data_IF_467378831859
#
_entry.id   IF_467378831859
#
_cell.length_a   1.000
_cell.length_b   1.000
_cell.length_c   1.000
_cell.angle_alpha   90.00
_cell.angle_beta   90.00
_cell.angle_gamma   90.00
#
_symmetry.space_group_name_H-M   'P 1'
#
loop_
_entity.id
_entity.type
_entity.pdbx_description
1 polymer ?
#
# COMPACT_ATOMS: atom_id res chain seq x y z
N UNK A 1 23.04 23.21 -4.02
CA UNK A 1 22.83 22.19 -3.25
C UNK A 1 23.12 22.55 -1.42
N UNK A 2 21.92 22.55 -0.95
CA UNK A 2 21.97 22.85 0.78
C UNK A 2 22.46 21.37 1.22
N UNK A 3 23.84 21.68 2.19
CA UNK A 3 23.89 20.57 2.63
C UNK A 3 23.31 19.78 3.75
N UNK A 4 23.04 18.52 4.05
CA UNK A 4 22.10 17.69 4.74
C UNK A 4 22.05 17.91 6.32
N UNK A 5 23.14 18.78 6.26
CA UNK A 5 23.48 19.36 7.87
C UNK A 5 22.48 20.79 7.81
N UNK A 6 22.25 21.52 6.71
CA UNK A 6 22.07 22.84 6.48
C UNK A 6 20.48 22.52 6.37
N UNK A 7 19.98 21.41 5.74
CA UNK A 7 18.45 21.37 5.41
C UNK A 7 17.85 20.73 7.08
N UNK A 8 18.59 19.98 7.95
CA UNK A 8 18.29 19.11 9.19
C UNK A 8 17.71 20.31 10.31
N UNK A 9 18.96 21.59 10.06
CA UNK A 9 18.69 22.82 10.60
C UNK A 9 17.67 23.46 10.75
N UNK A 10 16.99 23.89 9.16
CA UNK A 10 16.15 24.16 8.42
C UNK A 10 14.78 23.91 8.96
N UNK A 11 14.89 22.43 8.81
CA UNK A 11 13.68 21.51 9.21
C UNK A 11 13.60 21.90 10.83
N UNK A 12 14.27 21.77 11.21
CA UNK A 12 14.39 21.56 12.98
C UNK A 12 13.69 23.21 13.73
N UNK A 13 14.50 24.55 12.73
CA UNK A 13 14.05 25.51 13.13
C UNK A 13 12.49 25.94 12.45
N UNK A 14 12.34 24.65 11.40
CA UNK A 14 10.57 24.78 10.88
C UNK A 14 9.75 24.34 12.11
N UNK A 15 10.24 22.91 12.84
CA UNK A 15 9.47 22.53 13.98
C UNK A 15 9.51 23.35 14.97
N UNK A 16 10.10 23.92 15.44
CA UNK A 16 10.43 24.92 16.56
C UNK A 16 9.72 25.90 16.80
N UNK A 17 9.18 26.56 15.58
CA UNK A 17 8.64 27.57 14.99
C UNK A 17 6.88 27.11 14.73
N UNK A 18 6.76 26.21 14.19
CA UNK A 18 5.83 25.71 13.64
C UNK A 18 4.65 24.53 14.33
N UNK A 19 5.38 24.45 15.55
CA UNK A 19 4.69 23.15 15.98
C UNK A 19 3.99 23.16 17.13
N UNK A 20 2.99 23.02 17.36
CA UNK A 20 2.10 23.45 18.83
C UNK A 20 1.18 22.15 18.97
N UNK A 21 1.05 21.33 20.01
CA UNK A 21 0.14 20.35 20.41
C UNK A 21 -1.36 20.87 20.18
N UNK A 22 -1.44 22.11 20.36
CA UNK A 22 -2.95 22.85 20.15
C UNK A 22 -3.31 22.52 19.12
N UNK A 23 -2.86 23.09 18.28
CA UNK A 23 -3.28 23.02 16.98
C UNK A 23 -3.59 21.88 15.76
N UNK A 24 -5.01 21.83 15.18
CA UNK A 24 -5.26 21.03 14.59
C UNK A 24 -4.26 20.09 13.56
N UNK A 25 -4.90 18.82 13.41
CA UNK A 25 -4.05 17.75 12.66
C UNK A 25 -4.31 18.73 10.99
N UNK A 26 -4.91 19.52 10.33
CA UNK A 26 -5.36 19.51 9.15
C UNK A 26 -4.30 21.16 9.29
N UNK A 27 -4.11 21.59 9.98
CA UNK A 27 -3.13 23.20 10.44
C UNK A 27 -0.90 22.64 10.18
N UNK A 28 -1.00 21.55 10.78
CA UNK A 28 -0.39 21.02 10.95
C UNK A 28 0.13 20.55 9.70
N UNK A 29 -0.35 19.67 8.65
CA UNK A 29 -0.27 19.07 7.37
C UNK A 29 -0.13 20.23 6.43
N UNK A 30 -1.22 21.15 6.25
CA UNK A 30 -0.91 22.36 5.57
C UNK A 30 0.35 23.18 5.90
N UNK A 31 1.00 23.31 6.70
CA UNK A 31 2.47 23.93 7.20
C UNK A 31 3.06 22.68 6.77
N UNK A 32 3.35 21.70 6.69
CA UNK A 32 4.34 20.76 6.01
C UNK A 32 4.17 20.66 4.70
N UNK A 33 3.13 20.76 4.46
CA UNK A 33 2.93 20.85 2.79
C UNK A 33 3.42 22.25 2.18
N UNK A 34 2.92 23.36 2.74
CA UNK A 34 3.13 24.64 2.20
C UNK A 34 4.97 24.86 2.56
N UNK A 35 5.58 24.05 3.53
CA UNK A 35 6.90 24.55 3.72
C UNK A 35 7.43 23.40 2.70
N UNK A 36 7.01 22.37 1.75
CA UNK A 36 7.58 21.17 1.26
C UNK A 36 8.41 19.87 2.46
N UNK A 37 7.45 20.14 3.30
CA UNK A 37 8.64 18.74 4.25
C UNK A 37 7.53 17.92 4.73
N UNK A 38 6.06 17.75 3.82
CA UNK A 38 5.46 16.58 3.63
C UNK A 38 5.70 15.78 2.99
N UNK A 39 6.41 16.23 1.72
CA UNK A 39 6.75 15.11 0.70
C UNK A 39 7.89 15.41 0.16
N UNK A 40 9.40 15.55 0.54
CA UNK A 40 10.48 16.71 0.00
C UNK A 40 10.51 16.36 -1.32
N UNK A 41 10.83 14.96 -1.90
CA UNK A 41 10.88 14.65 -3.36
C UNK A 41 9.41 14.87 -4.45
N UNK A 42 8.51 15.23 -4.03
CA UNK A 42 7.62 16.00 -4.78
C UNK A 42 7.73 17.38 -4.91
N UNK A 43 6.96 17.71 -6.67
CA UNK A 43 7.72 18.97 -6.78
C UNK A 43 6.74 20.22 -6.13
N UNK A 44 7.65 21.56 -6.09
CA UNK A 44 7.27 22.70 -5.60
C UNK A 44 5.57 23.14 -5.75
N UNK A 45 5.08 23.40 -4.48
CA UNK A 45 3.75 23.46 -4.04
C UNK A 45 2.65 22.38 -4.49
N UNK A 46 3.80 21.07 -5.11
CA UNK A 46 2.93 19.98 -4.19
C UNK A 46 2.72 18.96 -3.01
N UNK A 47 3.40 19.73 -1.86
CA UNK A 47 3.60 19.09 -0.74
C UNK A 47 5.33 18.71 -0.57
N UNK A 48 6.20 19.33 -1.83
CA UNK A 48 7.72 18.72 -1.60
C UNK A 48 8.49 20.08 -2.16
N UNK A 49 9.73 20.61 -2.17
CA UNK A 49 10.69 21.20 -2.71
C UNK A 49 11.58 20.51 -3.93
N UNK A 50 10.87 19.17 -4.50
CA UNK A 50 11.53 19.09 -5.59
C UNK A 50 12.83 17.95 -4.80
N UNK A 51 13.19 17.95 -3.72
CA UNK A 51 14.21 17.43 -3.18
C UNK A 51 14.71 15.91 -3.53
N UNK A 52 15.68 15.06 -2.92
CA UNK A 52 16.44 13.87 -3.24
C UNK A 52 15.68 13.04 -2.29
N UNK A 53 15.50 11.58 -2.52
CA UNK A 53 15.37 10.78 -1.57
C UNK A 53 16.10 10.67 -0.49
N UNK A 54 17.35 10.99 -0.53
CA UNK A 54 18.65 11.41 0.61
C UNK A 54 18.01 12.57 1.79
N UNK A 55 17.61 13.94 1.01
CA UNK A 55 16.66 14.97 1.78
C UNK A 55 15.49 14.41 2.44
N UNK A 56 14.63 13.50 1.45
CA UNK A 56 13.23 13.03 2.23
C UNK A 56 13.76 12.22 3.91
N UNK A 57 15.01 11.54 3.56
CA UNK A 57 15.21 10.70 4.66
C UNK A 57 15.59 11.83 5.68
N UNK A 58 16.56 12.80 5.60
CA UNK A 58 16.51 13.77 6.34
C UNK A 58 15.04 14.83 7.30
N UNK A 59 14.48 14.60 6.14
CA UNK A 59 13.44 15.98 6.62
C UNK A 59 12.69 14.70 7.67
N UNK A 60 12.38 13.05 7.07
CA UNK A 60 11.92 12.56 8.11
C UNK A 60 12.35 12.26 9.54
N UNK A 61 14.17 12.03 9.33
CA UNK A 61 14.57 11.72 10.39
C UNK A 61 14.46 13.05 11.46
N UNK A 62 14.63 13.94 10.97
CA UNK A 62 13.80 15.35 12.16
C UNK A 62 12.67 15.62 12.40
N UNK A 63 11.74 15.34 11.75
CA UNK A 63 10.38 14.92 12.53
C UNK A 63 10.08 13.89 13.33
N UNK A 64 10.70 12.77 12.95
CA UNK A 64 10.56 11.58 13.57
C UNK A 64 11.50 11.39 15.46
N UNK A 65 12.63 12.60 15.02
CA UNK A 65 13.25 13.05 16.85
C UNK A 65 12.03 13.87 17.61
N UNK A 66 11.52 14.51 16.95
CA UNK A 66 10.79 15.50 17.68
C UNK A 66 9.41 14.95 17.91
N UNK A 67 8.93 13.60 17.38
CA UNK A 67 7.59 12.92 17.93
C UNK A 67 6.35 13.77 17.37
N UNK A 68 6.85 14.04 16.22
CA UNK A 68 5.26 15.36 15.39
C UNK A 68 4.50 14.08 14.76
N UNK A 69 3.54 14.59 14.43
CA UNK A 69 2.37 13.90 13.62
C UNK A 69 2.69 13.77 12.05
N UNK A 70 2.71 12.23 11.97
CA UNK A 70 3.36 12.03 10.57
C UNK A 70 2.61 12.66 9.62
N UNK A 71 3.59 13.19 8.29
CA UNK A 71 2.86 13.48 7.09
C UNK A 71 1.43 12.49 6.70
N UNK A 72 0.39 13.23 6.10
CA UNK A 72 -0.86 12.21 5.82
C UNK A 72 -0.71 11.09 4.67
N UNK A 73 -0.95 9.69 5.05
CA UNK A 73 -0.45 8.67 4.18
C UNK A 73 -1.97 8.39 3.21
N UNK A 74 -2.95 8.77 3.90
CA UNK A 74 -4.29 8.99 3.08
C UNK A 74 -4.84 7.32 2.53
N UNK A 75 -4.41 6.88 3.30
CA UNK A 75 -4.25 5.19 3.11
C UNK A 75 -3.37 4.66 1.74
N UNK A 76 -4.22 4.67 0.46
CA UNK A 76 -3.30 4.23 -0.68
C UNK A 76 -2.86 6.10 -1.47
N UNK A 77 -3.17 6.51 -0.74
CA UNK A 77 -2.99 8.36 -1.55
C UNK A 77 -1.76 8.67 -1.75
N UNK A 78 -0.81 8.40 -0.88
CA UNK A 78 0.84 8.97 -0.96
C UNK A 78 1.38 7.96 -1.41
N UNK A 79 1.31 6.64 -1.32
CA UNK A 79 2.09 5.62 -1.90
C UNK A 79 2.17 5.23 -3.66
N UNK A 80 0.52 5.34 -3.65
CA UNK A 80 0.04 4.99 -4.80
C UNK A 80 -0.45 5.98 -5.67
N UNK A 81 -1.43 6.70 -5.18
CA UNK A 81 -2.49 7.83 -6.41
C UNK A 81 -1.49 9.14 -6.71
N UNK A 82 -0.59 9.42 -5.75
CA UNK A 82 0.41 10.46 -5.75
C UNK A 82 1.09 10.59 -6.82
N UNK A 83 2.01 9.42 -6.99
CA UNK A 83 3.24 9.01 -7.71
C UNK A 83 2.48 8.64 -9.60
N UNK A 84 1.58 8.08 -9.05
CA UNK A 84 0.39 8.01 -10.56
C UNK A 84 0.20 9.25 -11.06
N UNK A 85 -0.36 10.32 -10.08
CA UNK A 85 -0.94 11.25 -10.98
C UNK A 85 0.44 12.11 -11.31
N UNK A 86 1.55 12.15 -10.29
CA UNK A 86 2.56 13.34 -11.04
C UNK A 86 3.63 12.58 -12.50
N UNK A 87 3.58 11.45 -12.40
CA UNK A 87 3.57 10.68 -13.90
C UNK A 87 3.06 11.10 -14.97
N UNK A 88 1.21 10.70 -14.81
CA UNK A 88 0.34 10.85 -15.65
C UNK A 88 -0.77 11.82 -16.08
N UNK A 89 -0.73 12.40 -14.85
CA UNK A 89 -1.61 13.08 -14.70
C UNK A 89 -1.71 14.86 -15.35
N UNK A 90 -2.89 15.48 -15.57
CA UNK A 90 -2.42 16.66 -16.04
C UNK A 90 -2.16 18.17 -14.58
N UNK A 91 -1.80 19.12 -15.39
CA UNK A 91 -1.26 20.05 -14.28
C UNK A 91 -2.46 20.28 -13.38
N UNK A 92 -4.03 20.54 -13.70
CA UNK A 92 -5.04 20.71 -13.11
C UNK A 92 -5.03 19.59 -12.32
N UNK A 93 -4.96 17.99 -12.59
CA UNK A 93 -5.05 16.94 -11.84
C UNK A 93 -3.75 16.68 -11.09
N UNK A 94 -3.02 16.97 -10.72
CA UNK A 94 -1.93 17.54 -9.74
C UNK A 94 -2.36 18.56 -9.32
N UNK A 95 -2.60 19.78 -9.58
CA UNK A 95 -2.88 20.47 -8.61
C UNK A 95 -3.55 20.28 -7.81
N UNK A 96 -5.59 19.75 -8.13
CA UNK A 96 -6.35 19.10 -7.20
C UNK A 96 -5.62 18.43 -6.44
N UNK A 97 -5.46 16.86 -7.03
CA UNK A 97 -5.44 15.97 -6.27
C UNK A 97 -4.19 15.58 -5.15
N UNK A 98 -3.02 15.75 -6.29
CA UNK A 98 -1.59 15.99 -5.38
C UNK A 98 -1.78 16.45 -4.53
N UNK A 99 -1.89 17.64 -4.21
CA UNK A 99 -2.00 18.84 -2.68
C UNK A 99 -3.09 18.48 -2.09
N UNK A 100 -4.21 17.53 -2.35
CA UNK A 100 -5.57 17.37 -1.67
C UNK A 100 -4.89 16.28 -0.73
N UNK A 101 -4.28 15.39 -1.33
CA UNK A 101 -3.07 14.67 -0.64
C UNK A 101 -2.01 14.53 0.33
N UNK A 102 -1.17 15.91 -0.13
CA UNK A 102 -0.23 16.61 0.47
C UNK A 102 -0.89 17.00 2.02
N UNK A 103 -2.07 17.81 2.03
CA UNK A 103 -2.43 18.14 3.10
C UNK A 103 -3.63 17.27 4.24
N UNK A 104 -3.60 16.29 3.36
CA UNK A 104 -4.10 15.16 4.11
C UNK A 104 -5.92 14.83 4.03
N UNK A 105 -6.25 15.98 3.15
CA UNK A 105 -7.69 16.32 2.80
C UNK A 105 -8.54 15.21 2.21
N UNK A 106 -7.33 14.44 1.32
CA UNK A 106 -7.95 13.35 0.31
C UNK A 106 -7.29 11.78 0.94
N UNK A 107 -8.08 10.75 1.11
CA UNK A 107 -8.35 9.54 1.48
C UNK A 107 -8.75 9.01 -0.42
N UNK A 108 -7.48 7.90 -0.58
CA UNK A 108 -7.36 6.90 -1.41
C UNK A 108 -7.99 5.31 -1.72
N UNK A 109 -8.53 5.09 -2.30
CA UNK A 109 -8.37 3.58 -2.42
C UNK A 109 -8.04 2.80 -4.13
N UNK A 110 -7.79 1.51 -3.96
CA UNK A 110 -7.52 1.10 -5.43
C UNK A 110 -8.83 0.40 -6.05
N UNK A 111 -9.32 0.34 -7.16
CA UNK A 111 -9.86 -0.18 -7.21
C UNK A 111 -9.78 -1.28 -8.94
N UNK A 112 -9.02 -2.08 -8.56
CA UNK A 112 -8.49 -2.91 -9.75
C UNK A 112 -8.95 -4.47 -9.88
N UNK A 113 -9.05 -5.01 -9.53
CA UNK A 113 -9.24 -6.31 -9.13
C UNK A 113 -10.77 -6.38 -8.96
N UNK A 114 -11.35 -7.36 -9.77
CA UNK A 114 -12.60 -7.83 -10.12
C UNK A 114 -12.62 -9.40 -9.73
N UNK A 115 -14.37 -9.91 -9.23
CA UNK A 115 -13.97 -11.69 -8.56
C UNK A 115 -13.64 -12.08 -10.04
N UNK A 116 -13.92 -12.08 -11.19
CA UNK A 116 -13.12 -13.22 -12.44
C UNK A 116 -12.10 -12.69 -13.02
N UNK A 117 -11.08 -11.61 -12.29
CA UNK A 117 -10.11 -10.84 -13.02
C UNK A 117 -8.91 -10.12 -11.42
N UNK A 118 -8.19 -10.98 -11.03
CA UNK A 118 -6.90 -10.56 -10.18
C UNK A 118 -5.78 -10.45 -10.60
N UNK A 119 -5.16 -12.05 -11.17
CA UNK A 119 -3.68 -12.01 -11.54
C UNK A 119 -3.78 -11.85 -13.43
N UNK A 120 -4.85 -11.73 -14.30
CA UNK A 120 -4.86 -11.78 -14.95
C UNK A 120 -5.50 -10.30 -15.21
N UNK A 121 -5.14 -9.86 -14.64
CA UNK A 121 -5.62 -8.04 -14.04
C UNK A 121 -6.49 -7.51 -16.06
N UNK A 122 -5.39 -7.74 -16.84
CA UNK A 122 -5.79 -7.15 -18.07
C UNK A 122 -7.53 -7.59 -18.49
N UNK A 123 -7.61 -8.83 -17.80
CA UNK A 123 -8.89 -9.41 -18.45
C UNK A 123 -10.22 -8.79 -17.24
N UNK A 124 -10.05 -7.83 -16.95
CA UNK A 124 -10.77 -6.79 -16.18
C UNK A 124 -12.52 -6.61 -17.45
N UNK A 125 -13.55 -6.32 -16.99
CA UNK A 125 -14.57 -6.10 -17.33
C UNK A 125 -15.82 -5.39 -16.69
N UNK A 126 -15.14 -4.36 -15.87
CA UNK A 126 -15.86 -3.45 -15.30
C UNK A 126 -15.78 -2.20 -15.99
N UNK A 127 -17.08 -1.74 -16.77
CA UNK A 127 -17.63 -1.58 -18.40
C UNK A 127 -17.77 0.38 -17.95
N UNK A 128 -16.91 0.91 -18.70
CA UNK A 128 -17.29 2.54 -18.67
C UNK A 128 -17.66 2.90 -20.51
N UNK A 129 -18.87 3.94 -20.43
CA UNK A 129 -19.55 4.13 -21.28
C UNK A 129 -19.74 5.73 -21.21
N UNK A 130 -18.76 6.38 -22.85
CA UNK A 130 -19.29 8.09 -22.84
C UNK A 130 -20.55 8.47 -22.59
N UNK A 131 -21.03 9.16 -22.17
CA UNK A 131 -21.64 10.00 -22.05
C UNK A 131 -22.19 11.56 -21.78
N UNK A 132 -21.84 11.68 -22.80
CA UNK A 132 -21.82 13.64 -23.05
C UNK A 132 -20.44 13.84 -22.20
N UNK A 133 -20.29 14.45 -21.28
CA UNK A 133 -18.68 15.40 -20.62
C UNK A 133 -18.58 13.93 -20.14
N UNK A 134 -18.98 13.16 -19.29
CA UNK A 134 -18.49 12.45 -18.50
C UNK A 134 -18.85 10.81 -18.79
N UNK A 135 -18.42 9.71 -18.21
CA UNK A 135 -17.91 8.36 -17.81
C UNK A 135 -19.20 7.78 -16.87
N UNK A 136 -20.29 6.64 -17.47
CA UNK A 136 -20.94 6.10 -16.62
C UNK A 136 -20.50 4.56 -16.83
N UNK A 137 -20.02 4.00 -15.31
CA UNK A 137 -19.38 2.97 -14.98
C UNK A 137 -20.50 2.11 -14.31
N UNK A 138 -20.22 0.89 -15.10
CA UNK A 138 -20.50 -0.50 -14.01
C UNK A 138 -20.14 -1.54 -14.11
N UNK A 139 -19.81 -2.61 -12.68
CA UNK A 139 -19.71 -3.81 -12.15
C UNK A 139 -19.13 -3.82 -10.77
N UNK A 140 -18.31 -4.84 -10.64
CA UNK A 140 -17.88 -4.72 -9.36
C UNK A 140 -16.66 -4.91 -9.22
N UNK A 141 -15.97 -4.35 -8.22
CA UNK A 141 -14.65 -4.64 -7.78
C UNK A 141 -14.35 -5.39 -6.19
N UNK A 142 -12.88 -5.86 -6.19
CA UNK A 142 -13.00 -6.85 -4.85
C UNK A 142 -11.46 -6.14 -4.74
N UNK A 143 -11.27 -6.53 -3.25
CA UNK A 143 -10.07 -6.52 -2.39
C UNK A 143 -9.34 -5.17 -1.98
N UNK A 144 -10.56 -4.34 -2.16
CA UNK A 144 -10.34 -2.47 -2.30
C UNK A 144 -10.14 -2.63 -1.01
N UNK A 145 -8.96 -2.19 -0.40
CA UNK A 145 -8.39 -1.78 0.95
C UNK A 145 -8.42 0.07 1.25
N UNK A 146 -9.74 -0.46 2.42
CA UNK A 146 -10.87 0.51 2.73
C UNK A 146 -10.93 1.48 1.91
N UNK A 147 -11.55 1.23 1.28
CA UNK A 147 -12.40 1.68 0.25
C UNK A 147 -13.51 2.40 0.94
N UNK A 148 -14.24 1.60 2.19
CA UNK A 148 -15.45 2.37 2.57
C UNK A 148 -15.00 3.60 3.57
N UNK A 149 -13.47 4.12 3.63
CA UNK A 149 -13.09 4.81 4.30
C UNK A 149 -12.70 5.99 3.19
N UNK A 150 -13.05 5.92 1.95
CA UNK A 150 -12.10 6.69 0.59
C UNK A 150 -12.68 7.52 0.11
N UNK A 151 -11.80 8.65 -0.09
CA UNK A 151 -12.91 9.55 -0.73
C UNK A 151 -12.26 9.59 -2.28
N UNK A 152 -11.59 9.47 -3.00
CA UNK A 152 -11.62 9.03 -4.37
C UNK A 152 -10.71 7.29 -4.30
N UNK A 153 -10.78 6.99 -5.39
CA UNK A 153 -10.83 5.65 -5.99
C UNK A 153 -9.51 5.48 -7.35
N UNK A 154 -8.43 5.07 -7.54
CA UNK A 154 -8.48 4.54 -8.72
C UNK A 154 -8.88 3.23 -9.41
N UNK A 155 -9.43 3.72 -10.65
CA UNK A 155 -10.26 2.99 -10.80
C UNK A 155 -9.71 2.39 -12.71
N UNK A 156 -9.92 1.47 -12.62
CA UNK A 156 -9.52 0.37 -14.50
C UNK A 156 -10.71 0.23 -14.70
N UNK A 157 -11.29 0.77 -15.34
CA UNK A 157 -12.18 0.33 -16.54
C UNK A 157 -12.70 -0.03 -17.92
N UNK A 158 -12.96 -1.01 -18.29
CA UNK A 158 -12.97 -1.41 -19.88
C UNK A 158 -13.80 -0.57 -20.96
N UNK A 159 -13.36 0.21 -21.51
CA UNK A 159 -13.68 1.48 -22.67
C UNK A 159 -13.83 0.93 -24.29
N UNK A 160 -12.94 0.08 -24.24
CA UNK A 160 -12.87 -0.43 -25.50
C UNK A 160 -12.89 -2.07 -25.50
N UNK A 161 -14.09 -2.39 -26.09
CA UNK A 161 -14.30 -4.56 -26.15
C UNK A 161 -13.90 -4.99 -27.29
N UNK A 162 -13.43 -4.32 -28.37
CA UNK A 162 -13.05 -4.40 -29.84
C UNK A 162 -11.59 -4.56 -29.74
N UNK A 163 -10.68 -3.94 -28.88
CA UNK A 163 -9.46 -4.07 -28.61
C UNK A 163 -8.55 -5.16 -27.94
N UNK A 164 -7.68 -5.47 -27.83
CA UNK A 164 -7.04 -6.92 -27.32
C UNK A 164 -7.06 -6.05 -25.44
N UNK A 165 -7.08 -7.37 -24.79
CA UNK A 165 -7.51 -6.91 -23.30
C UNK A 165 -6.52 -5.96 -22.67
N UNK A 166 -5.15 -5.56 -23.25
CA UNK A 166 -4.09 -4.79 -22.52
C UNK A 166 -4.36 -3.20 -22.90
N UNK A 167 -5.46 -3.16 -24.14
CA UNK A 167 -5.76 -1.94 -24.62
C UNK A 167 -7.50 -1.70 -24.77
N UNK A 168 -7.42 -0.72 -24.76
CA UNK A 168 -9.53 -0.27 -24.41
C UNK A 168 -9.40 -0.61 -23.38
N UNK A 169 -8.87 -0.23 -21.87
CA UNK A 169 -8.72 0.20 -20.24
C UNK A 169 -8.57 1.23 -19.72
N UNK A 170 -9.18 2.39 -20.00
CA UNK A 170 -8.77 3.64 -18.97
C UNK A 170 -8.95 3.45 -17.95
N UNK A 171 -8.32 4.26 -16.94
CA UNK A 171 -7.68 4.95 -15.82
C UNK A 171 -8.11 6.17 -15.13
N UNK A 172 -9.84 5.94 -14.22
CA UNK A 172 -9.76 7.05 -13.60
C UNK A 172 -9.72 7.18 -12.15
N UNK A 173 -10.00 8.61 -12.01
CA UNK A 173 -10.10 9.26 -10.76
C UNK A 173 -11.53 9.05 -10.18
N UNK A 174 -12.68 8.10 -9.33
CA UNK A 174 -13.68 8.18 -9.06
C UNK A 174 -14.11 8.67 -7.42
N UNK A 175 -15.18 9.19 -7.25
CA UNK A 175 -15.14 9.74 -5.98
C UNK A 175 -15.97 8.40 -5.39
N UNK A 176 -15.88 8.21 -4.16
CA UNK A 176 -16.31 7.12 -3.79
C UNK A 176 -17.97 7.48 -2.71
N UNK A 177 -17.93 8.95 -2.58
CA UNK A 177 -19.55 9.12 -2.02
C UNK A 177 -20.41 9.48 -2.72
N UNK A 178 -20.36 9.38 -3.96
CA UNK A 178 -21.54 9.60 -5.23
C UNK A 178 -22.61 8.57 -5.34
N UNK A 179 -23.48 8.82 -5.75
CA UNK A 179 -24.72 7.76 -5.58
C UNK A 179 -23.57 6.60 -6.95
N UNK A 180 -24.45 5.25 -6.67
CA UNK A 180 -24.03 4.27 -7.24
C UNK A 180 -22.74 3.93 -7.13
N UNK A 181 -21.70 4.21 -5.96
CA UNK A 181 -20.94 4.01 -5.27
C UNK A 181 -21.13 3.46 -4.29
N UNK A 182 -21.55 1.57 -3.85
CA UNK A 182 -21.54 1.21 -2.58
C UNK A 182 -20.39 0.32 -1.94
N UNK A 183 -19.39 0.82 -1.50
CA UNK A 183 -18.57 -0.30 -0.55
C UNK A 183 -18.69 -1.29 0.51
N UNK A 184 -18.39 -2.27 0.29
CA UNK A 184 -19.03 -3.24 1.72
C UNK A 184 -17.82 -3.75 2.13
N UNK A 185 -17.58 -3.99 3.29
CA UNK A 185 -16.75 -4.81 4.33
C UNK A 185 -16.33 -6.40 3.71
N UNK A 186 -15.31 -6.32 3.61
CA UNK A 186 -15.52 -8.21 3.39
C UNK A 186 -14.82 -8.93 4.88
N UNK A 187 -15.33 -9.85 4.72
CA UNK A 187 -14.70 -10.05 6.78
C UNK A 187 -13.90 -11.36 6.15
N UNK A 188 -12.98 -11.46 6.61
CA UNK A 188 -11.88 -12.15 5.89
C UNK A 188 -11.44 -13.15 6.83
N UNK A 189 -10.77 -14.38 6.13
CA UNK A 189 -10.48 -15.55 7.28
C UNK A 189 -9.90 -15.31 8.65
N UNK A 190 -8.97 -14.37 9.06
CA UNK A 190 -8.37 -14.37 10.17
C UNK A 190 -9.70 -13.31 10.96
N UNK A 191 -10.82 -12.92 10.79
CA UNK A 191 -11.60 -11.95 11.33
C UNK A 191 -11.82 -10.55 11.12
N UNK A 192 -10.87 -10.19 10.23
CA UNK A 192 -10.64 -9.04 9.81
C UNK A 192 -11.38 -8.24 8.72
N UNK A 193 -11.39 -6.91 8.24
CA UNK A 193 -12.36 -6.45 7.28
C UNK A 193 -11.97 -5.39 6.11
N UNK A 194 -10.38 -5.26 6.68
CA UNK A 194 -9.44 -4.40 5.79
C UNK A 194 -9.73 -4.21 4.64
N UNK A 195 -10.26 -5.41 3.99
CA UNK A 195 -11.04 -5.38 2.52
C UNK A 195 -12.11 -5.06 2.05
N UNK A 196 -12.58 -4.16 1.31
CA UNK A 196 -14.15 -3.96 0.56
C UNK A 196 -14.08 -5.24 -0.82
N UNK A 197 -15.65 -5.12 -1.15
CA UNK A 197 -15.90 -5.47 -2.47
C UNK A 197 -16.32 -3.88 -2.90
N UNK A 198 -16.10 -3.32 -4.04
CA UNK A 198 -17.28 -1.90 -4.37
C UNK A 198 -17.90 -2.26 -5.57
N UNK A 199 -19.23 -2.40 -5.49
CA UNK A 199 -20.46 -2.06 -6.14
C UNK A 199 -20.19 -0.71 -7.27
N UNK A 200 -20.53 -0.50 -8.58
CA UNK A 200 -20.65 0.59 -9.59
C UNK A 200 -21.72 0.39 -10.01
N UNK A 201 -22.97 1.12 -9.77
CA UNK A 201 -24.19 1.05 -10.80
C UNK A 201 -24.63 2.57 -11.33
N UNK A 202 -23.73 2.46 -12.57
CA UNK A 202 -24.32 3.80 -13.44
C UNK A 202 -23.75 4.90 -12.42
N UNK A 203 -22.69 4.57 -12.03
CA UNK A 203 -21.63 5.91 -11.20
C UNK A 203 -20.92 6.79 -12.37
N UNK A 204 -20.37 7.89 -11.94
CA UNK A 204 -20.53 8.95 -13.04
C UNK A 204 -19.18 9.76 -12.71
N UNK A 205 -17.98 9.61 -13.83
CA UNK A 205 -17.09 10.24 -13.45
C UNK A 205 -17.09 11.12 -14.89
N UNK A 206 -16.32 12.35 -14.46
CA UNK A 206 -16.09 13.58 -15.31
C UNK A 206 -15.38 13.52 -16.28
N UNK A 207 -15.15 13.67 -17.61
CA UNK A 207 -14.11 13.47 -18.91
C UNK A 207 -12.84 14.00 -18.25
N UNK A 208 -12.77 14.78 -17.54
CA UNK A 208 -11.18 15.47 -17.42
C UNK A 208 -10.66 14.48 -15.98
N UNK A 209 -11.26 13.35 -15.47
CA UNK A 209 -10.77 12.40 -14.21
C UNK A 209 -10.08 11.24 -14.76
N UNK A 210 -9.85 11.40 -16.27
CA UNK A 210 -9.19 10.38 -16.52
C UNK A 210 -7.90 10.66 -16.68
N UNK A 211 -6.89 9.62 -16.07
CA UNK A 211 -6.00 9.93 -16.14
C UNK A 211 -4.71 9.11 -17.24
N UNK A 212 -4.17 9.86 -17.83
CA UNK A 212 -3.15 9.60 -19.06
C UNK A 212 -4.68 9.78 -20.47
N UNK A 213 -4.22 8.58 -21.16
CA UNK A 213 -5.14 8.86 -22.07
C UNK A 213 -6.21 7.26 -22.21
N UNK A 214 -7.22 7.41 -22.86
CA UNK A 214 -8.17 6.59 -23.49
C UNK A 214 -7.94 5.60 -23.97
N UNK A 215 -8.13 4.49 -23.50
CA UNK A 215 -8.01 2.82 -24.04
C UNK A 215 -6.17 2.58 -23.39
N UNK A 216 -5.88 3.87 -23.33
CA UNK A 216 -4.12 3.59 -22.35
C UNK A 216 -3.82 3.46 -21.19
N UNK A 217 -4.60 3.10 -20.08
CA UNK A 217 -4.89 3.11 -18.93
C UNK A 217 -4.08 2.06 -18.30
N UNK A 218 -3.98 0.77 -19.02
CA UNK A 218 -2.58 -0.39 -18.69
C UNK A 218 -1.06 0.13 -18.42
N UNK A 219 -0.74 1.36 -19.20
CA UNK A 219 -0.07 1.61 -19.10
C UNK A 219 0.49 2.72 -17.73
N UNK A 220 -0.37 3.91 -17.54
CA UNK A 220 -0.71 3.83 -16.22
C UNK A 220 -0.61 3.05 -15.16
N UNK A 221 -1.63 2.04 -14.83
CA UNK A 221 -1.83 0.77 -14.06
C UNK A 221 -0.11 0.18 -13.74
N UNK A 222 0.53 0.02 -14.77
CA UNK A 222 1.99 -0.35 -14.17
C UNK A 222 2.58 0.56 -13.38
N UNK A 223 2.91 1.87 -13.55
CA UNK A 223 3.59 2.96 -12.52
C UNK A 223 2.68 2.37 -11.41
N UNK A 224 1.39 2.48 -10.99
CA UNK A 224 0.69 2.14 -10.10
C UNK A 224 1.39 1.20 -9.10
N UNK A 225 1.11 -0.21 -9.36
CA UNK A 225 2.09 -1.45 -9.11
C UNK A 225 3.09 -1.35 -9.14
N UNK A 226 3.95 -0.66 -10.04
CA UNK A 226 5.40 -0.43 -9.85
C UNK A 226 5.66 0.20 -7.92
N UNK A 227 4.97 1.22 -7.79
CA UNK A 227 4.75 2.00 -6.63
C UNK A 227 4.28 1.01 -5.32
N UNK A 228 3.33 -0.14 -5.63
CA UNK A 228 2.61 -1.22 -4.81
C UNK A 228 3.57 -1.99 -3.72
N UNK A 229 4.43 -2.45 -5.06
CA UNK A 229 5.32 -3.35 -5.02
C UNK A 229 6.53 -2.79 -4.24
N UNK A 230 6.71 -1.40 -3.93
CA UNK A 230 7.71 -1.12 -3.73
C UNK A 230 7.19 -0.76 -2.61
N UNK A 231 5.89 -0.12 -2.08
CA UNK A 231 5.56 -0.09 -0.58
C UNK A 231 4.76 -1.31 0.38
N UNK A 232 4.79 -2.55 -0.27
CA UNK A 232 4.71 -3.38 0.62
C UNK A 232 6.17 -3.77 1.31
N UNK A 233 7.23 -3.16 0.90
CA UNK A 233 8.59 -3.04 1.70
C UNK A 233 9.06 -1.64 2.79
N UNK A 234 7.81 -0.90 3.19
CA UNK A 234 8.04 -0.10 3.82
C UNK A 234 7.00 -0.07 4.90
N UNK A 235 7.33 -0.10 6.08
CA UNK A 235 7.32 -0.29 7.56
C UNK A 235 6.62 2.10 7.90
N UNK A 236 6.19 1.88 8.42
CA UNK A 236 6.33 3.50 9.17
C UNK A 236 7.38 3.83 10.15
N UNK A 237 7.27 4.97 10.18
CA UNK A 237 8.73 5.89 10.59
C UNK A 237 8.42 5.39 12.29
N UNK A 238 9.46 4.49 12.93
CA UNK A 238 9.46 5.20 14.64
C UNK A 238 9.68 6.11 14.78
N UNK A 239 9.19 7.16 15.94
CA UNK A 239 8.92 8.53 16.20
C UNK A 239 7.91 9.08 15.71
N UNK A 240 7.02 8.84 14.41
CA UNK A 240 6.06 9.74 13.87
C UNK A 240 4.95 8.99 14.51
N UNK A 241 4.01 9.58 14.69
CA UNK A 241 2.37 9.46 15.38
C UNK A 241 1.51 9.82 14.08
N UNK A 242 0.98 8.24 13.98
CA UNK A 242 -0.04 8.28 12.51
C UNK A 242 -1.12 9.27 12.99
N UNK A 243 -2.06 9.96 11.78
CA UNK A 243 -3.34 10.25 11.67
C UNK A 243 -3.93 9.95 10.76
N UNK A 244 -4.76 9.86 10.72
CA UNK A 244 -6.08 9.46 9.42
C UNK A 244 -6.43 10.62 8.66
N UNK A 245 -6.36 10.41 7.19
CA UNK A 245 -6.51 11.51 6.02
C UNK A 245 -7.90 11.40 5.75
N UNK A 246 -8.26 12.37 4.97
CA UNK A 246 -9.43 12.37 4.56
C UNK A 246 -10.67 12.99 4.97
N UNK A 247 -12.26 12.69 4.47
CA UNK A 247 -12.81 13.73 5.33
C UNK A 247 -13.58 13.32 6.53
N UNK A 248 -13.59 11.85 6.76
CA UNK A 248 -13.56 11.07 8.10
C UNK A 248 -12.35 10.66 9.08
N UNK A 249 -11.28 11.34 8.43
CA UNK A 249 -9.82 11.46 9.35
C UNK A 249 -10.09 11.97 10.34
N UNK A 250 -8.85 12.48 10.68
CA UNK A 250 -8.09 13.34 12.19
C UNK A 250 -8.33 14.68 11.86
N UNK A 251 -8.55 15.25 10.70
CA UNK A 251 -8.20 16.38 10.67
C UNK A 251 -8.31 17.72 11.18
N UNK A 252 -9.54 17.81 12.13
CA UNK A 252 -10.10 18.74 12.90
C UNK A 252 -9.76 18.57 14.53
N UNK A 253 -8.72 17.02 15.20
CA UNK A 253 -8.43 16.94 16.01
C UNK A 253 -7.30 17.80 16.03
N UNK A 254 -6.92 18.11 17.30
CA UNK A 254 -5.31 18.46 17.53
C UNK A 254 -4.96 17.30 17.70
N UNK A 255 -3.54 18.08 17.19
CA UNK A 255 -2.16 16.96 17.40
C UNK A 255 -1.89 16.68 18.40
N UNK A 256 -2.42 16.77 19.73
CA UNK A 256 -2.08 16.33 20.88
C UNK A 256 -3.16 15.29 21.61
N UNK A 257 -4.33 15.28 20.92
CA UNK A 257 -5.17 14.40 21.14
C UNK A 257 -4.99 13.30 20.01
N UNK A 258 -4.50 13.42 18.77
CA UNK A 258 -4.35 12.31 18.07
C UNK A 258 -2.53 11.49 18.83
N UNK A 259 -1.73 12.34 19.45
CA UNK A 259 -0.46 11.74 20.20
C UNK A 259 -0.83 10.97 21.57
N UNK A 260 -2.06 11.32 22.03
CA UNK A 260 -2.42 11.37 23.07
C UNK A 260 -2.84 9.67 23.09
N UNK A 261 -4.26 9.26 21.67
CA UNK A 261 -4.54 8.12 21.87
C UNK A 261 -3.71 7.32 21.02
N UNK A 262 -2.62 7.69 20.37
CA UNK A 262 -1.94 6.72 19.74
C UNK A 262 -0.70 6.41 20.77
N UNK A 263 -0.41 6.76 21.87
CA UNK A 263 0.43 6.90 23.05
C UNK A 263 -0.49 5.86 23.82
N UNK A 264 -2.02 5.64 23.89
CA UNK A 264 -3.20 5.05 24.89
C UNK A 264 -3.12 3.58 23.70
N UNK A 265 -3.34 3.50 22.71
CA UNK A 265 -3.58 2.75 21.79
C UNK A 265 -1.74 1.88 21.92
N UNK A 266 -0.56 1.94 22.08
CA UNK A 266 0.78 1.52 22.44
C UNK A 266 0.46 1.38 23.39
N UNK A 267 -0.05 2.06 24.83
CA UNK A 267 -0.23 1.02 25.98
C UNK A 267 -1.17 -0.64 26.30
N UNK A 268 -2.44 -0.32 25.36
CA UNK A 268 -3.79 -1.08 25.71
C UNK A 268 -2.91 -1.98 24.40
N UNK A 269 -1.99 -2.22 23.68
CA UNK A 269 -1.82 -3.18 22.54
C UNK A 269 -0.82 -3.93 23.44
N UNK A 270 -1.34 -5.09 23.72
CA UNK A 270 -0.48 -6.41 24.73
C UNK A 270 0.06 -7.30 23.69
N UNK A 271 -0.37 -7.22 22.33
CA UNK A 271 0.34 -7.98 20.93
C UNK A 271 2.30 -7.47 21.05
N UNK A 272 3.16 -8.42 20.87
CA UNK A 272 4.31 -7.68 20.68
C UNK A 272 4.48 -8.18 18.51
N UNK A 273 3.31 -8.61 18.20
CA UNK A 273 3.25 -8.86 16.82
C UNK A 273 2.56 -7.60 16.23
N UNK A 274 3.30 -7.40 14.87
CA UNK A 274 3.09 -6.20 14.07
C UNK A 274 3.64 -6.76 13.00
N UNK A 275 1.93 -6.48 11.66
CA UNK A 275 2.60 -6.87 10.54
C UNK A 275 2.10 -8.78 10.10
N UNK A 276 2.20 -9.11 9.32
CA UNK A 276 2.06 -10.56 8.75
C UNK A 276 3.76 -11.74 9.30
N UNK A 277 3.87 -11.63 10.33
CA UNK A 277 5.23 -11.96 10.67
C UNK A 277 5.15 -11.80 12.28
N UNK A 278 6.18 -13.08 12.62
CA UNK A 278 6.67 -13.13 14.05
C UNK A 278 7.31 -12.38 13.91
N UNK A 279 7.78 -11.67 15.41
CA UNK A 279 9.41 -10.72 14.93
C UNK A 279 10.13 -11.74 15.76
N UNK A 280 11.35 -11.72 15.13
CA UNK A 280 12.76 -12.66 15.58
C UNK A 280 12.59 -12.68 17.00
N UNK A 281 12.64 -11.70 17.43
CA UNK A 281 13.18 -11.88 19.13
C UNK A 281 11.99 -12.60 19.69
N UNK A 282 10.69 -12.11 19.52
CA UNK A 282 9.51 -12.92 19.99
C UNK A 282 9.13 -14.20 19.77
N UNK A 283 9.78 -14.91 18.84
CA UNK A 283 10.28 -16.21 18.21
C UNK A 283 10.73 -17.03 18.56
N UNK A 284 12.37 -16.17 19.08
CA UNK A 284 12.85 -16.73 19.97
C UNK A 284 12.62 -16.96 21.78
N UNK A 285 12.07 -16.40 22.05
CA UNK A 285 11.12 -15.99 23.31
C UNK A 285 10.34 -16.71 23.79
N UNK A 286 9.27 -16.80 21.85
CA UNK A 286 8.17 -18.09 22.19
C UNK A 286 8.76 -19.52 22.41
N UNK A 287 9.85 -19.76 21.63
CA UNK A 287 10.73 -21.03 21.82
C UNK A 287 11.62 -21.35 22.92
N UNK A 288 11.60 -20.63 23.91
CA UNK A 288 12.48 -21.00 25.21
C UNK A 288 11.05 -20.88 26.32
N UNK A 289 9.53 -20.18 26.18
CA UNK A 289 8.49 -19.84 26.84
C UNK A 289 8.25 -21.97 26.61
N UNK A 290 7.70 -22.15 25.03
CA UNK A 290 7.29 -23.56 25.27
C UNK A 290 8.26 -24.51 25.47
N UNK A 291 9.73 -24.41 25.97
CA UNK A 291 10.37 -25.54 25.94
C UNK A 291 11.34 -26.18 24.45
N UNK A 292 10.99 -25.46 23.68
CA UNK A 292 11.46 -26.05 22.30
C UNK A 292 13.04 -25.56 21.39
N UNK A 293 13.45 -24.48 22.64
CA UNK A 293 14.79 -23.62 22.36
C UNK A 293 16.09 -24.67 21.86
N UNK A 294 15.76 -25.66 22.43
CA UNK A 294 17.04 -26.72 22.55
C UNK A 294 16.83 -28.28 21.46
N UNK A 295 15.87 -27.95 21.17
CA UNK A 295 15.76 -28.90 19.43
C UNK A 295 16.18 -28.81 19.15
N UNK A 296 16.93 -29.73 18.46
CA UNK A 296 17.78 -29.31 17.21
C UNK A 296 17.43 -28.86 15.88
N UNK A 297 16.10 -29.31 15.46
CA UNK A 297 14.92 -29.55 14.52
C UNK A 297 14.47 -27.43 14.33
N UNK A 298 13.97 -27.35 15.60
CA UNK A 298 13.34 -25.87 16.04
C UNK A 298 14.93 -24.58 15.62
N UNK A 299 16.42 -24.84 16.53
CA UNK A 299 17.08 -24.39 16.34
C UNK A 299 17.49 -24.20 14.86
N UNK A 300 17.42 -25.31 13.97
CA UNK A 300 17.66 -25.01 12.50
C UNK A 300 16.85 -23.87 11.78
N UNK A 301 15.75 -24.19 12.33
CA UNK A 301 14.75 -23.58 11.39
C UNK A 301 14.66 -22.09 12.00
N UNK A 302 15.00 -21.97 13.42
CA UNK A 302 15.07 -20.19 14.31
C UNK A 302 16.16 -19.81 13.49
N UNK A 303 17.47 -20.67 13.20
CA UNK A 303 18.58 -19.88 12.25
C UNK A 303 18.32 -19.53 11.05
N UNK A 304 17.35 -20.67 10.11
CA UNK A 304 17.08 -20.10 8.57
C UNK A 304 16.10 -19.04 8.63
N UNK A 305 15.26 -18.92 9.56
CA UNK A 305 14.05 -17.64 9.49
C UNK A 305 14.82 -16.50 10.27
N UNK A 306 15.70 -16.68 11.06
CA UNK A 306 16.78 -14.80 11.09
C UNK A 306 17.32 -14.85 10.28
N UNK A 307 17.94 -15.95 9.18
CA UNK A 307 19.11 -15.44 8.46
C UNK A 307 18.36 -14.53 7.19
N UNK A 308 17.00 -15.49 6.73
CA UNK A 308 15.83 -14.74 5.89
C UNK A 308 15.32 -13.40 6.19
N UNK A 309 15.10 -13.03 7.43
CA UNK A 309 14.49 -11.58 7.85
C UNK A 309 16.01 -10.85 8.02
N UNK A 310 17.02 -11.55 7.81
CA UNK A 310 18.34 -10.09 8.02
C UNK A 310 18.61 -10.08 6.07
N UNK A 311 18.40 -11.27 5.64
CA UNK A 311 19.03 -10.86 3.88
C UNK A 311 17.60 -9.99 3.37
N UNK A 312 16.66 -10.28 4.29
CA UNK A 312 15.38 -9.81 3.03
C UNK A 312 16.01 -8.04 3.67
N UNK A 313 15.89 -7.52 4.94
CA UNK A 313 16.35 -6.20 5.75
C UNK A 313 17.67 -5.66 4.90
N UNK A 314 18.51 -6.74 4.42
CA UNK A 314 19.86 -5.86 3.57
C UNK A 314 19.34 -5.92 2.24
N UNK A 315 18.78 -6.66 1.63
CA UNK A 315 18.00 -6.57 0.20
C UNK A 315 17.01 -5.11 0.57
N UNK A 316 16.26 -4.57 1.11
CA UNK A 316 15.32 -3.67 1.14
C UNK A 316 16.31 -2.35 0.98
N UNK A 317 17.61 -2.23 2.23
CA UNK A 317 18.50 -1.16 2.12
C UNK A 317 19.16 -0.77 0.61
N UNK A 318 19.69 -2.47 0.22
CA UNK A 318 19.92 -2.13 -1.20
C UNK A 318 19.14 -1.67 -1.85
N UNK A 319 17.93 -1.81 -2.35
CA UNK A 319 16.66 -1.37 -3.03
C UNK A 319 16.73 0.23 -3.24
N UNK A 320 16.55 0.64 -1.59
CA UNK A 320 16.22 1.79 -1.39
C UNK A 320 17.78 2.75 -1.30
N UNK A 321 18.78 2.40 -1.37
CA UNK A 321 20.15 2.37 -1.93
C UNK A 321 20.23 2.97 -3.48
N UNK A 322 19.72 2.51 -4.23
CA UNK A 322 19.66 2.59 -5.45
C UNK A 322 18.65 3.98 -6.30
N UNK A 323 18.46 4.73 -5.60
CA UNK A 323 17.53 5.93 -5.51
C UNK A 323 16.80 5.76 -6.62
N UNK A 324 15.73 5.13 -7.03
CA UNK A 324 14.97 4.72 -8.23
C UNK A 324 15.93 4.59 -9.60
N UNK A 325 17.11 3.74 -9.26
CA UNK A 325 17.59 3.37 -10.68
C UNK A 325 17.36 1.54 -9.97
N UNK A 326 15.57 1.24 -9.93
CA UNK A 326 14.93 -0.28 -9.37
C UNK A 326 14.59 -0.87 -10.74
N UNK A 327 15.37 -1.69 -11.03
CA UNK A 327 14.20 -2.72 -11.95
C UNK A 327 13.22 -3.46 -11.48
N UNK A 328 12.24 -3.43 -12.29
CA UNK A 328 10.81 -4.56 -12.13
C UNK A 328 11.30 -5.42 -11.41
N UNK A 329 12.66 -6.36 -11.59
CA UNK A 329 12.63 -7.14 -10.60
C UNK A 329 13.27 -7.09 -9.39
N UNK A 330 13.62 -6.15 -8.71
CA UNK A 330 14.17 -5.92 -7.56
C UNK A 330 12.94 -5.65 -6.24
N UNK A 331 11.90 -4.81 -6.48
CA UNK A 331 10.35 -5.20 -5.92
C UNK A 331 10.01 -6.73 -5.95
N UNK A 332 10.10 -7.38 -7.30
CA UNK A 332 9.55 -8.73 -7.22
C UNK A 332 10.21 -9.65 -6.37
N UNK A 333 11.49 -9.65 -6.38
CA UNK A 333 12.20 -9.77 -5.38
C UNK A 333 12.50 -9.37 -3.62
N UNK A 334 12.02 -8.53 -3.34
CA UNK A 334 11.24 -8.23 -2.07
C UNK A 334 10.23 -8.12 -1.72
N UNK A 335 9.15 -8.67 -2.45
CA UNK A 335 7.62 -9.11 -2.60
C UNK A 335 7.72 -10.86 -2.31
N UNK A 336 8.51 -11.42 -2.53
CA UNK A 336 8.69 -12.61 -3.08
C UNK A 336 9.53 -13.42 -1.81
N UNK A 337 10.48 -12.81 -1.16
CA UNK A 337 10.71 -12.54 -0.13
C UNK A 337 10.38 -12.23 1.18
N UNK A 338 9.66 -11.46 1.17
CA UNK A 338 8.50 -10.83 2.41
C UNK A 338 7.53 -11.99 2.35
N UNK A 339 6.61 -12.37 1.41
CA UNK A 339 5.48 -13.87 1.61
C UNK A 339 6.32 -15.21 1.65
N UNK A 340 7.54 -15.23 1.87
CA UNK A 340 8.51 -16.78 2.19
C UNK A 340 8.57 -16.61 3.47
N UNK A 341 9.40 -15.52 3.89
CA UNK A 341 9.37 -15.07 5.58
C UNK A 341 8.03 -15.00 6.22
N UNK A 342 6.66 -14.93 6.33
CA UNK A 342 5.36 -14.71 6.45
C UNK A 342 4.52 -16.22 6.48
N UNK A 343 5.26 -17.14 5.45
CA UNK A 343 5.16 -18.33 5.61
C UNK A 343 5.54 -19.52 6.45
N UNK A 344 7.10 -18.84 6.81
CA UNK A 344 7.90 -19.62 7.51
C UNK A 344 8.08 -19.38 8.92
N UNK A 345 7.59 -18.22 9.07
CA UNK A 345 7.01 -17.34 10.46
C UNK A 345 5.90 -18.20 11.30
N UNK A 346 4.52 -18.07 9.99
CA UNK A 346 3.61 -19.24 10.40
C UNK A 346 4.01 -20.56 10.62
N UNK A 347 4.40 -21.34 10.21
CA UNK A 347 4.94 -22.82 10.06
C UNK A 347 5.69 -22.90 11.33
N UNK A 348 6.97 -22.10 12.12
CA UNK A 348 7.72 -22.32 13.17
C UNK A 348 7.35 -22.18 14.12
N UNK A 349 6.21 -20.75 13.84
CA UNK A 349 5.32 -20.48 15.45
C UNK A 349 4.10 -21.36 15.94
N UNK A 350 4.26 -22.27 14.81
CA UNK A 350 3.32 -23.38 15.12
C UNK A 350 4.17 -24.76 15.57
N UNK A 351 5.34 -24.61 15.08
CA UNK A 351 6.30 -26.08 15.51
C UNK A 351 6.73 -26.01 16.86
N UNK A 352 6.38 -24.26 17.17
CA UNK A 352 7.14 -24.13 18.07
C UNK A 352 6.00 -24.45 19.55
N UNK A 353 5.04 -24.03 19.33
CA UNK A 353 4.17 -24.13 20.23
C UNK A 353 2.58 -25.15 20.08
N UNK A 354 3.30 -25.69 19.16
CA UNK A 354 2.89 -27.51 19.29
C UNK A 354 1.62 -26.92 19.59
N UNK A 355 0.78 -28.00 20.20
CA UNK A 355 -0.78 -28.04 20.44
C UNK A 355 -1.42 -26.69 21.04
N UNK A 356 -0.34 -25.93 21.64
CA UNK A 356 -1.21 -24.66 22.12
C UNK A 356 -1.59 -23.78 21.10
N UNK A 357 -0.80 -23.69 19.86
CA UNK A 357 -1.40 -23.10 18.65
C UNK A 357 -2.42 -23.43 18.23
N UNK A 358 -3.15 -24.21 18.66
CA UNK A 358 -4.48 -24.54 18.33
C UNK A 358 -5.42 -23.75 19.22
N UNK A 359 -5.09 -23.16 20.48
CA UNK A 359 -5.77 -22.08 21.08
C UNK A 359 -5.85 -20.90 20.42
N UNK A 360 -7.11 -20.67 21.12
CA UNK A 360 -7.78 -18.78 20.46
C UNK A 360 -7.92 -18.36 21.49
N UNK A 361 -8.10 -16.53 21.49
CA UNK A 361 -8.07 -16.11 22.60
C UNK A 361 -7.34 -15.83 23.43
N UNK A 362 -7.56 -14.98 24.48
CA UNK A 362 -6.42 -14.32 25.78
C UNK A 362 -5.50 -15.62 26.16
N UNK A 363 -6.02 -17.02 26.29
CA UNK A 363 -5.21 -17.83 27.07
C UNK A 363 -4.24 -18.46 25.47
N UNK A 364 -4.65 -18.41 24.30
CA UNK A 364 -3.62 -18.92 23.38
C UNK A 364 -2.18 -17.68 23.54
N UNK A 365 -1.48 -18.94 22.99
CA UNK A 365 0.25 -18.13 22.52
C UNK A 365 0.12 -16.51 21.65
N UNK A 366 0.89 -15.70 22.40
CA UNK A 366 0.64 -13.92 21.91
C UNK A 366 -0.60 -13.48 22.05
N UNK A 367 -1.80 -14.26 22.49
CA UNK A 367 -3.00 -13.82 23.02
C UNK A 367 -4.25 -13.83 22.12
N UNK A 368 -3.56 -14.80 21.06
CA UNK A 368 -4.27 -15.61 19.76
C UNK A 368 -3.58 -15.02 18.48
N UNK A 369 -2.55 -13.88 18.30
CA UNK A 369 -2.24 -13.51 17.25
C UNK A 369 -1.29 -14.38 16.41
N UNK A 370 -1.21 -15.59 17.14
CA UNK A 370 -0.74 -16.41 16.09
C UNK A 370 -1.71 -16.85 14.74
N UNK A 371 -2.58 -17.47 15.45
CA UNK A 371 -3.77 -17.56 14.74
C UNK A 371 -4.44 -16.34 13.60
N UNK A 372 -3.78 -15.43 14.41
CA UNK A 372 -4.31 -14.13 12.89
C UNK A 372 -3.58 -13.78 12.51
N UNK A 373 -1.75 -14.38 12.09
CA UNK A 373 -0.84 -13.89 11.58
C UNK A 373 -0.98 -15.34 10.79
N UNK A 374 -1.45 -16.68 11.14
CA UNK A 374 -1.03 -17.34 10.65
C UNK A 374 -2.81 -17.68 9.24
N UNK A 375 -3.49 -16.98 9.82
CA UNK A 375 -4.56 -17.46 8.59
C UNK A 375 -4.62 -16.25 7.89
N UNK A 376 -4.08 -15.08 8.11
CA UNK A 376 -3.41 -14.00 7.47
C UNK A 376 -2.33 -14.48 6.41
N UNK A 377 -1.45 -15.46 6.87
CA UNK A 377 0.03 -15.40 5.52
C UNK A 377 -0.48 -15.59 4.12
N UNK A 378 -1.43 -16.69 3.73
CA UNK A 378 -1.98 -16.90 2.07
C UNK A 378 -2.09 -15.68 1.73
N UNK A 379 -2.85 -14.86 2.18
CA UNK A 379 -3.13 -13.56 1.71
C UNK A 379 -1.73 -13.19 0.92
N UNK A 380 -0.62 -13.38 1.95
CA UNK A 380 0.45 -12.53 1.53
C UNK A 380 1.25 -12.95 0.03
N UNK A 381 1.00 -14.38 0.11
CA UNK A 381 1.06 -15.11 -1.41
C UNK A 381 0.71 -14.08 -2.59
N UNK A 382 -0.71 -14.37 -2.40
CA UNK A 382 -1.39 -13.67 -3.12
C UNK A 382 -1.56 -12.01 -3.73
N UNK A 383 -1.52 -11.30 -2.52
CA UNK A 383 -1.67 -9.87 -2.63
C UNK A 383 -0.54 -8.77 -3.19
N UNK A 384 -0.61 -7.98 -4.20
CA UNK A 384 0.51 -7.32 -4.88
C UNK A 384 1.20 -8.17 -6.02
N UNK A 385 0.25 -9.34 -6.51
CA UNK A 385 0.58 -9.92 -7.67
C UNK A 385 0.94 -11.52 -6.76
N UNK A 386 0.46 -12.28 -7.19
CA UNK A 386 0.85 -13.52 -6.78
C UNK A 386 2.52 -13.95 -6.58
N UNK A 387 2.40 -14.96 -5.78
CA UNK A 387 4.23 -15.48 -5.83
C UNK A 387 5.05 -15.65 -6.88
N UNK A 388 3.52 -16.37 -8.38
CA UNK A 388 3.94 -16.91 -9.36
C UNK A 388 4.29 -16.04 -10.27
N UNK A 389 3.53 -15.06 -10.36
CA UNK A 389 3.89 -13.86 -10.56
C UNK A 389 4.90 -12.86 -10.72
N UNK A 390 5.32 -12.57 -9.25
CA UNK A 390 6.70 -12.19 -8.89
C UNK A 390 7.60 -13.44 -9.75
N UNK A 391 7.87 -14.40 -9.51
CA UNK A 391 8.93 -15.02 -10.19
C UNK A 391 8.83 -15.18 -11.80
N UNK A 392 7.65 -14.86 -12.79
CA UNK A 392 7.58 -14.76 -13.75
C UNK A 392 8.04 -13.54 -14.30
N UNK A 393 8.23 -12.28 -13.39
CA UNK A 393 8.87 -11.00 -13.52
C UNK A 393 9.88 -10.91 -13.06
N UNK A 394 10.67 -11.63 -12.12
CA UNK A 394 12.20 -11.84 -12.22
C UNK A 394 12.13 -12.37 -13.10
N UNK A 395 11.91 -13.67 -13.76
CA UNK A 395 12.65 -14.59 -15.02
C UNK A 395 12.65 -13.83 -16.12
N UNK A 396 11.43 -12.84 -16.53
CA UNK A 396 11.95 -12.04 -17.94
C UNK A 396 12.18 -10.52 -17.37
N UNK A 397 12.41 -9.79 -16.74
CA UNK A 397 12.74 -8.63 -16.87
C UNK A 397 14.63 -8.75 -16.14
N UNK A 398 14.98 -9.55 -14.80
CA UNK A 398 16.28 -10.34 -14.86
C UNK A 398 16.98 -11.00 -15.32
N UNK A 399 16.52 -11.86 -15.60
CA UNK A 399 17.26 -13.19 -15.60
C UNK A 399 16.60 -13.02 -17.46
N UNK A 400 16.37 -12.20 -18.22
CA UNK A 400 16.25 -12.20 -19.54
C UNK A 400 14.95 -13.83 -20.38
N UNK A 401 14.57 -14.45 -19.54
CA UNK A 401 13.85 -15.52 -19.76
C UNK A 401 13.12 -15.09 -20.83
N UNK A 402 12.22 -15.96 -21.90
CA UNK A 402 11.16 -15.91 -22.88
C UNK A 402 10.11 -15.93 -22.29
N UNK A 403 9.20 -14.80 -22.79
CA UNK A 403 7.44 -15.08 -21.97
C UNK A 403 7.11 -15.89 -22.12
N UNK A 404 5.77 -16.30 -21.26
CA UNK A 404 5.22 -17.95 -21.88
C UNK A 404 4.01 -17.31 -23.32
N UNK A 405 4.14 -18.52 -24.09
CA UNK A 405 3.30 -18.02 -25.22
C UNK A 405 1.81 -17.80 -24.91
N UNK A 406 0.97 -16.78 -25.91
CA UNK A 406 0.14 -16.65 -25.42
C UNK A 406 -0.69 -16.71 -26.63
N UNK A 407 -2.04 -17.19 -26.85
CA UNK A 407 -2.58 -17.21 -28.26
C UNK A 407 -3.89 -16.22 -28.16
N UNK A 408 -4.17 -15.24 -26.71
CA UNK A 408 -5.14 -14.50 -26.63
C UNK A 408 -5.03 -13.17 -26.85
N UNK A 409 -3.29 -12.71 -26.74
CA UNK A 409 -2.63 -11.75 -26.74
C UNK A 409 -3.00 -10.83 -27.77
N UNK A 410 -3.46 -10.45 -29.19
CA UNK A 410 -3.74 -10.05 -29.99
C UNK A 410 -5.63 -10.16 -30.29
N UNK A 411 -6.16 -11.08 -29.49
CA UNK A 411 -7.74 -11.51 -29.76
C UNK A 411 -7.84 -9.82 -29.23
N UNK A 412 -9.55 -9.32 -29.58
CA UNK A 412 -10.33 -8.81 -29.06
C UNK A 412 -11.22 -8.85 -27.93
N UNK A 413 -10.78 -8.17 -26.58
CA UNK A 413 -11.53 -8.24 -25.54
C UNK A 413 -12.91 -9.32 -25.43
N UNK A 414 -13.30 -8.59 -26.11
CA UNK A 414 -15.10 -9.04 -26.86
C UNK A 414 -14.91 -10.93 -26.82
N UNK A 415 -14.21 -11.54 -27.45
CA UNK A 415 -13.56 -12.50 -27.87
C UNK A 415 -13.04 -13.76 -27.06
N UNK A 416 -12.62 -12.81 -26.00
CA UNK A 416 -11.68 -13.75 -24.81
C UNK A 416 -12.50 -14.50 -23.93
N UNK A 417 -11.83 -15.60 -23.07
CA UNK A 417 -12.96 -16.72 -22.56
C UNK A 417 -12.33 -15.86 -21.39
N UNK A 418 -13.15 -14.71 -20.51
CA UNK A 418 -12.70 -13.96 -19.38
C UNK A 418 -13.26 -14.55 -17.89
N UNK A 419 -12.46 -14.64 -17.00
CA UNK A 419 -13.37 -14.90 -15.24
C UNK A 419 -14.21 -16.34 -15.33
N UNK A 420 -15.61 -16.08 -15.17
CA UNK A 420 -16.15 -17.56 -14.83
C UNK A 420 -17.29 -17.19 -15.95
N UNK A 421 -17.47 -16.07 -17.46
CA UNK A 421 -17.81 -15.95 -17.89
C UNK A 421 -17.93 -17.67 -18.87
N UNK A 422 -18.29 -18.82 -19.21
CA UNK A 422 -18.93 -19.69 -19.55
C UNK A 422 -19.37 -19.63 -21.09
#
# INVERSE_FOLDING_TARGET
MTSAGDLAAEVQAFVDADWDESMTVREWWRRLADAGYAYPAWPAGLGGFGGSNADAGVVTGVLARNRVVAPPAGHLAATLAAPTLLAHGTEEQKREFVRAIATGEAAWCQLFSEPGSGSDLASLGVRAVRDGGEWVVSGQKVWNSAADQADFGMLLARTDRDQPKHRGITYFIIDMQQPGVEARPLRQMNGGSAFCEVFLTEARVPAGWVIGEVNNGWHVAHTTMFHERAAVAGGGTPGLYPARSGRDGDLDLTVGEVIKRARQAARERQSPVRGNAVPSKVMIELAREYGTASAPVVRQDLARYLAQVRINGWTMRRIAAAGGRLTGADGSVAKLLTSRICQESRDLSYQITGAHGLLAGPEAPLRGDLQTVGLASPGTRIGGGTDEMQLNSIGEQALGLPREPSADRDMPYRELRVGTQR
#
